data_IF_167609690643
#
_entry.id   IF_167609690643
#
_cell.length_a   1.000
_cell.length_b   1.000
_cell.length_c   1.000
_cell.angle_alpha   90.00
_cell.angle_beta   90.00
_cell.angle_gamma   90.00
#
_symmetry.space_group_name_H-M   'P 1'
#
loop_
_entity.id
_entity.type
_entity.pdbx_description
1 polymer ?
#
# COMPACT_ATOMS: atom_id res chain seq x y z
N UNK A 1 7.08 36.77 -9.32
CA UNK A 1 5.82 36.48 -9.55
C UNK A 1 5.58 35.07 -8.82
N UNK A 2 5.78 34.75 -7.39
CA UNK A 2 5.68 32.77 -7.33
C UNK A 2 3.97 32.93 -7.38
N UNK A 3 3.48 32.47 -8.03
CA UNK A 3 2.04 31.93 -7.89
C UNK A 3 2.06 31.01 -6.36
N UNK A 4 1.25 31.53 -5.75
CA UNK A 4 0.65 30.70 -4.70
C UNK A 4 -0.06 29.50 -5.44
N UNK A 5 0.78 28.62 -5.43
CA UNK A 5 -0.26 26.96 -5.94
C UNK A 5 -0.91 26.87 -4.80
N UNK A 6 -2.35 26.88 -5.39
CA UNK A 6 -3.22 26.55 -4.53
C UNK A 6 -3.16 24.92 -3.80
N UNK A 7 -3.06 24.95 -2.63
CA UNK A 7 -2.52 24.04 -2.14
C UNK A 7 -3.91 22.76 -2.31
N UNK A 8 -3.51 21.65 -3.17
CA UNK A 8 -4.63 20.45 -3.53
C UNK A 8 -5.02 19.70 -2.77
N UNK A 9 -5.81 19.18 -2.26
CA UNK A 9 -5.98 18.47 -1.40
C UNK A 9 -6.16 16.95 -1.84
N UNK A 10 -5.22 15.66 -1.40
CA UNK A 10 -4.77 14.55 -1.37
C UNK A 10 -5.85 13.86 -1.69
N UNK A 11 -7.15 13.51 -3.12
CA UNK A 11 -8.46 12.60 -2.80
C UNK A 11 -8.64 11.51 -3.72
N UNK A 12 -7.32 10.99 -4.20
CA UNK A 12 -7.09 9.92 -5.07
C UNK A 12 -6.07 8.70 -4.63
N UNK A 13 -6.44 7.30 -5.19
CA UNK A 13 -5.07 6.78 -4.53
C UNK A 13 -5.14 5.35 -5.59
N UNK A 14 -3.80 5.54 -5.92
CA UNK A 14 -3.45 3.71 -6.49
C UNK A 14 -3.21 2.77 -5.75
N UNK A 15 -4.06 1.93 -6.00
CA UNK A 15 -3.58 0.41 -5.30
C UNK A 15 -2.77 -0.70 -5.98
N UNK A 16 -1.45 -0.78 -6.40
CA UNK A 16 -1.26 -1.71 -7.24
C UNK A 16 -1.78 -2.92 -6.74
N UNK A 17 -2.01 -4.00 -7.60
CA UNK A 17 -2.45 -5.16 -7.32
C UNK A 17 -2.57 -6.15 -8.74
N UNK A 18 -1.25 -5.94 -9.40
CA UNK A 18 -0.90 -6.52 -10.49
C UNK A 18 0.19 -7.84 -10.46
N UNK A 19 0.56 -8.11 -9.63
CA UNK A 19 1.69 -8.67 -9.05
C UNK A 19 1.21 -10.13 -9.14
N UNK A 20 1.77 -12.03 -9.27
CA UNK A 20 1.47 -13.10 -10.22
C UNK A 20 1.35 -13.30 -8.24
N UNK A 21 1.48 -13.40 -7.54
CA UNK A 21 1.54 -14.19 -6.03
C UNK A 21 2.34 -15.43 -5.82
N UNK A 22 3.33 -15.16 -6.53
CA UNK A 22 4.28 -16.83 -6.74
C UNK A 22 4.55 -17.17 -5.18
N UNK A 23 5.41 -16.39 -4.47
CA UNK A 23 5.14 -16.35 -3.22
C UNK A 23 3.82 -17.52 -1.93
N UNK A 24 3.25 -17.38 -2.43
CA UNK A 24 1.90 -18.14 -1.98
C UNK A 24 1.23 -19.45 -2.99
N UNK A 25 2.29 -19.86 -4.01
CA UNK A 25 1.84 -21.11 -4.92
C UNK A 25 1.47 -22.08 -3.76
N UNK A 26 0.67 -23.06 -3.71
CA UNK A 26 -0.68 -23.11 -5.09
C UNK A 26 -1.46 -22.34 -4.58
N UNK A 27 -2.09 -21.29 -3.39
CA UNK A 27 -3.56 -20.55 -3.23
C UNK A 27 -3.38 -19.89 -3.96
N UNK A 28 -2.05 -19.47 -4.53
CA UNK A 28 -2.27 -17.80 -5.80
C UNK A 28 -2.45 -18.24 -7.05
N UNK A 29 -2.46 -19.67 -7.41
CA UNK A 29 -3.08 -20.72 -8.97
C UNK A 29 -4.15 -19.72 -9.07
N UNK A 30 -5.61 -19.61 -8.11
CA UNK A 30 -6.92 -19.62 -8.58
C UNK A 30 -7.26 -18.12 -8.06
N UNK A 31 -6.46 -17.66 -7.00
CA UNK A 31 -7.14 -16.02 -6.04
C UNK A 31 -5.88 -15.50 -6.27
N UNK A 32 -6.02 -14.42 -6.24
CA UNK A 32 -5.68 -13.09 -6.07
C UNK A 32 -4.74 -13.30 -4.51
N UNK A 33 -3.19 -12.99 -4.41
CA UNK A 33 -2.65 -12.61 -3.18
C UNK A 33 -3.33 -11.76 -2.18
N UNK A 34 -3.85 -10.56 -2.63
CA UNK A 34 -4.39 -9.47 -2.27
C UNK A 34 -6.03 -9.77 -1.92
N UNK A 35 -6.36 -11.04 -2.00
CA UNK A 35 -8.04 -11.65 -1.64
C UNK A 35 -7.74 -13.04 -0.96
N UNK A 36 -6.35 -12.87 -0.34
CA UNK A 36 -5.84 -14.14 1.46
C UNK A 36 -6.48 -13.40 1.91
N UNK A 37 -7.55 -14.18 3.20
CA UNK A 37 -7.92 -13.46 4.05
C UNK A 37 -7.39 -13.55 5.47
N UNK A 38 -7.20 -12.32 5.86
CA UNK A 38 -6.47 -12.18 7.46
C UNK A 38 -8.18 -12.54 8.00
N UNK A 39 -7.79 -13.77 9.00
CA UNK A 39 -8.87 -14.22 9.23
C UNK A 39 -10.13 -14.48 8.44
N UNK A 40 -11.11 -13.52 8.24
CA UNK A 40 -12.48 -13.28 7.57
C UNK A 40 -11.79 -12.03 6.60
N UNK A 41 -11.72 -10.99 6.56
CA UNK A 41 -11.18 -10.13 5.33
C UNK A 41 -10.14 -10.26 5.25
N UNK A 42 -10.46 -10.04 3.58
CA UNK A 42 -9.34 -9.94 2.71
C UNK A 42 -7.89 -8.66 2.93
N UNK A 43 -6.62 -9.20 2.41
CA UNK A 43 -5.92 -8.23 2.71
C UNK A 43 -5.89 -6.88 2.24
N UNK A 44 -6.75 -6.65 0.81
CA UNK A 44 -6.82 -5.32 0.20
C UNK A 44 -7.45 -4.03 0.62
N UNK A 45 -8.90 -5.47 1.42
CA UNK A 45 -9.62 -4.11 2.00
C UNK A 45 -9.28 -3.33 3.58
N UNK A 46 -7.95 -3.85 3.87
CA UNK A 46 -7.87 -3.36 5.11
C UNK A 46 -6.90 -1.97 4.18
N UNK A 47 -6.15 -1.66 3.28
CA UNK A 47 -6.09 -1.21 2.60
C UNK A 47 -6.77 -0.19 2.10
N UNK A 48 -7.66 -0.37 1.48
CA UNK A 48 -8.77 0.14 1.20
C UNK A 48 -9.10 1.12 2.38
N UNK A 49 -9.80 0.83 3.34
CA UNK A 49 -10.23 1.13 4.83
C UNK A 49 -8.99 2.27 5.29
N UNK A 50 -7.78 1.89 5.25
CA UNK A 50 -6.94 2.78 5.58
C UNK A 50 -6.81 4.26 4.63
N UNK A 51 -7.04 3.85 3.28
CA UNK A 51 -7.50 4.97 2.34
C UNK A 51 -8.39 6.05 2.54
N UNK A 52 -9.59 5.19 3.20
CA UNK A 52 -10.86 5.98 3.04
C UNK A 52 -10.64 6.84 4.31
N UNK A 53 -10.37 6.13 5.83
CA UNK A 53 -10.02 6.47 7.21
C UNK A 53 -9.22 8.29 6.91
N UNK A 54 -8.30 8.38 5.43
CA UNK A 54 -7.39 9.39 5.63
C UNK A 54 -7.78 9.94 4.96
N UNK A 55 -9.45 10.06 4.29
CA UNK A 55 -9.47 10.90 3.40
C UNK A 55 -9.54 11.11 1.57
N UNK A 56 -9.17 9.92 1.52
CA UNK A 56 -8.95 9.19 0.26
C UNK A 56 -10.71 9.13 -0.20
N UNK A 57 -10.96 9.72 -1.78
CA UNK A 57 -12.76 9.02 -2.15
C UNK A 57 -12.62 8.03 -3.01
N UNK A 58 -11.93 8.90 -3.99
CA UNK A 58 -11.40 8.27 -5.37
C UNK A 58 -10.28 6.91 -5.20
N UNK A 59 -10.69 5.63 -5.65
CA UNK A 59 -9.33 4.73 -5.65
C UNK A 59 -9.41 3.88 -6.97
N UNK A 60 -8.33 4.20 -7.57
CA UNK A 60 -7.89 3.11 -8.73
C UNK A 60 -7.37 1.85 -8.39
N UNK A 61 -7.57 0.80 -8.81
CA UNK A 61 -7.01 -0.56 -8.39
C UNK A 61 -6.31 -0.81 -9.73
N UNK A 62 -4.63 -0.92 -9.78
CA UNK A 62 -4.28 -1.36 -10.73
C UNK A 62 -4.15 -3.54 -10.81
N UNK A 63 -4.81 -3.76 -11.58
CA UNK A 63 -5.00 -5.17 -11.34
C UNK A 63 -4.57 -6.20 -12.61
N UNK A 64 -3.83 -7.32 -12.67
CA UNK A 64 -3.46 -7.88 -13.24
C UNK A 64 -4.46 -9.12 -14.15
N UNK A 65 -3.62 -9.75 -14.73
CA UNK A 65 -4.71 -10.73 -15.81
C UNK A 65 -5.46 -12.07 -13.97
N UNK A 66 -6.65 -12.53 -14.36
CA UNK A 66 -7.23 -13.07 -13.44
C UNK A 66 -7.17 -12.41 -11.70
N UNK A 67 -7.46 -11.17 -11.77
CA UNK A 67 -8.07 -10.49 -10.81
C UNK A 67 -9.10 -10.14 -10.26
N UNK A 68 -9.79 -11.29 -10.70
CA UNK A 68 -11.64 -10.36 -11.05
C UNK A 68 -12.31 -10.49 -9.52
N UNK A 69 -11.82 -11.68 -8.81
CA UNK A 69 -12.33 -11.24 -7.56
C UNK A 69 -12.23 -10.42 -6.78
N UNK A 70 -11.01 -9.25 -6.88
CA UNK A 70 -10.76 -8.19 -6.05
C UNK A 70 -12.08 -7.27 -6.58
N UNK A 71 -12.21 -7.11 -7.85
CA UNK A 71 -13.52 -6.65 -8.57
C UNK A 71 -14.89 -6.97 -7.94
N UNK A 72 -14.81 -8.74 -8.05
CA UNK A 72 -15.68 -9.34 -7.48
C UNK A 72 -16.37 -8.74 -5.52
N UNK A 73 -15.63 -8.32 -4.91
CA UNK A 73 -15.57 -8.09 -4.00
C UNK A 73 -15.84 -6.82 -3.05
N UNK A 74 -15.55 -5.86 -4.24
CA UNK A 74 -15.90 -4.64 -3.50
C UNK A 74 -17.13 -4.24 -4.65
N UNK A 75 -17.66 -4.80 -5.42
CA UNK A 75 -18.86 -4.94 -6.11
C UNK A 75 -19.77 -4.84 -5.56
N UNK A 76 -21.20 -4.79 -5.93
CA UNK A 76 -23.08 -5.10 -4.99
C UNK A 76 -23.17 -6.40 -5.63
N UNK A 77 -23.40 -7.36 -4.23
CA UNK A 77 -23.35 -8.65 -4.51
C UNK A 77 -25.26 -8.68 -4.74
N UNK A 78 -25.65 -8.37 -5.66
CA UNK A 78 -27.39 -8.44 -5.17
C UNK A 78 -27.84 -9.87 -4.93
N UNK A 79 -27.48 -11.18 -5.34
CA UNK A 79 -28.07 -11.93 -5.27
C UNK A 79 -27.66 -12.51 -3.66
N UNK A 80 -26.31 -11.97 -2.80
CA UNK A 80 -26.28 -12.29 -1.74
C UNK A 80 -27.24 -11.48 -1.06
N UNK A 81 -27.00 -9.77 -1.70
CA UNK A 81 -27.70 -9.57 -0.47
C UNK A 81 -28.97 -9.16 -0.06
N UNK A 82 -29.80 -9.92 -1.30
CA UNK A 82 -31.20 -10.41 -1.35
C UNK A 82 -31.64 -11.92 -0.52
N UNK A 83 -30.61 -12.64 -0.20
CA UNK A 83 -30.65 -13.55 0.17
C UNK A 83 -30.31 -14.05 1.88
N UNK A 84 -29.53 -12.70 2.42
CA UNK A 84 -29.60 -12.31 3.40
C UNK A 84 -30.37 -11.27 4.08
N UNK A 85 -31.22 -10.34 3.07
CA UNK A 85 -32.44 -10.10 3.44
C UNK A 85 -33.59 -10.77 3.88
N UNK A 86 -33.91 -11.93 2.72
CA UNK A 86 -34.73 -12.56 2.99
C UNK A 86 -34.68 -13.78 4.20
N UNK A 87 -33.76 -14.03 4.80
CA UNK A 87 -33.14 -14.96 5.67
C UNK A 87 -33.14 -14.22 7.37
N UNK A 88 -33.55 -12.24 7.21
CA UNK A 88 -33.42 -11.38 8.15
C UNK A 88 -32.11 -11.43 8.59
N UNK A 89 -30.96 -11.88 8.17
CA UNK A 89 -29.68 -11.69 8.20
C UNK A 89 -28.67 -10.29 8.21
N UNK A 90 -29.15 -9.16 9.19
CA UNK A 90 -29.33 -8.01 8.78
C UNK A 90 -27.55 -7.39 9.53
N UNK A 91 -26.82 -7.95 10.34
CA UNK A 91 -25.95 -8.35 10.74
C UNK A 91 -24.62 -8.09 9.51
N UNK A 92 -24.84 -9.70 8.68
CA UNK A 92 -24.14 -10.05 7.60
C UNK A 92 -24.61 -9.30 6.24
N UNK A 93 -25.97 -8.49 6.13
CA UNK A 93 -26.23 -7.83 5.24
C UNK A 93 -25.45 -6.49 5.14
N UNK A 94 -25.68 -5.87 6.51
CA UNK A 94 -24.93 -4.17 6.68
C UNK A 94 -23.20 -5.03 6.67
N UNK A 95 -22.42 -5.45 6.73
CA UNK A 95 -21.26 -5.78 6.28
C UNK A 95 -21.25 -5.94 4.96
N UNK A 96 -21.92 -6.72 3.90
CA UNK A 96 -21.87 -6.90 2.58
C UNK A 96 -21.99 -6.05 1.95
N UNK A 97 -22.90 -4.86 2.22
CA UNK A 97 -23.44 -3.64 1.83
C UNK A 97 -22.68 -2.84 2.19
N UNK A 98 -21.88 -2.50 3.35
CA UNK A 98 -20.62 -1.40 3.71
C UNK A 98 -19.50 -1.92 3.03
N UNK A 99 -19.34 -2.87 2.13
CA UNK A 99 -17.99 -3.09 1.63
C UNK A 99 -18.23 -2.48 0.41
N UNK A 100 -19.28 -2.70 -0.11
CA UNK A 100 -19.44 -1.85 -1.91
C UNK A 100 -20.17 -0.48 -1.54
N UNK A 101 -20.02 0.24 -0.64
CA UNK A 101 -20.07 1.49 -0.22
C UNK A 101 -18.77 2.62 0.56
N UNK A 102 -17.51 1.48 0.48
CA UNK A 102 -16.63 2.07 1.19
C UNK A 102 -15.70 3.12 0.17
N UNK A 103 -15.81 3.41 -0.56
CA UNK A 103 -15.02 4.30 -1.42
C UNK A 103 -16.01 3.77 -3.32
N UNK A 104 -15.55 5.26 -3.99
CA UNK A 104 -15.09 4.95 -5.14
C UNK A 104 -14.63 4.56 -6.09
N UNK A 105 -14.68 3.13 -6.52
CA UNK A 105 -13.19 2.41 -6.69
C UNK A 105 -13.34 2.36 -8.34
N UNK A 106 -12.13 2.34 -9.03
CA UNK A 106 -11.90 1.79 -10.21
C UNK A 106 -10.74 0.78 -10.75
N UNK A 107 -10.99 0.28 -11.98
CA UNK A 107 -10.10 -0.57 -12.26
C UNK A 107 -9.61 -0.37 -13.63
N UNK A 108 -8.18 -0.20 -13.69
CA UNK A 108 -7.42 -0.37 -15.01
C UNK A 108 -5.99 -1.46 -14.86
N UNK A 109 -6.31 -2.03 -15.96
CA UNK A 109 -5.49 -3.36 -16.28
C UNK A 109 -3.93 -3.02 -16.96
N UNK A 110 -2.85 -3.47 -16.05
CA UNK A 110 -1.64 -3.63 -15.76
C UNK A 110 -1.45 -4.49 -17.41
N UNK A 111 -1.30 -4.48 -18.43
CA UNK A 111 -1.73 -5.47 -19.80
C UNK A 111 0.00 -6.52 -19.42
N UNK A 112 1.11 -5.59 -18.90
CA UNK A 112 2.34 -6.42 -19.14
C UNK A 112 2.70 -6.46 -17.43
N UNK A 113 3.10 -7.20 -16.86
CA UNK A 113 4.01 -7.08 -15.48
C UNK A 113 5.63 -6.24 -15.34
N UNK A 114 5.42 -4.55 -16.17
CA UNK A 114 6.49 -4.22 -16.10
C UNK A 114 7.17 -3.83 -14.72
N UNK A 115 7.21 -3.83 -13.78
CA UNK A 115 7.00 -3.55 -12.14
C UNK A 115 6.21 -2.77 -11.48
N UNK A 116 6.34 -1.95 -10.06
CA UNK A 116 5.72 -0.90 -9.39
C UNK A 116 5.78 0.36 -10.37
N UNK A 117 7.00 1.01 -11.06
CA UNK A 117 6.63 2.24 -11.63
C UNK A 117 5.74 1.93 -12.90
N UNK A 118 5.62 1.08 -13.48
CA UNK A 118 4.70 0.68 -14.67
C UNK A 118 3.03 0.55 -14.09
N UNK A 119 3.31 -0.12 -13.38
CA UNK A 119 1.58 -0.29 -12.50
C UNK A 119 1.21 1.26 -11.85
N UNK A 120 2.14 2.46 -11.84
CA UNK A 120 1.42 3.36 -11.19
C UNK A 120 1.42 4.44 -12.76
N UNK A 121 2.20 3.72 -13.59
CA UNK A 121 1.89 4.76 -14.84
C UNK A 121 0.57 4.28 -15.20
N UNK A 122 -0.16 3.48 -15.29
CA UNK A 122 -1.21 2.69 -15.96
C UNK A 122 -2.21 3.59 -15.28
N UNK A 123 -2.57 4.17 -14.56
CA UNK A 123 -3.20 4.74 -13.77
C UNK A 123 -2.90 6.72 -13.80
N UNK A 124 -2.13 6.99 -14.75
CA UNK A 124 -2.42 8.41 -14.87
C UNK A 124 -3.26 8.97 -15.33
N UNK A 125 -4.54 8.95 -16.78
CA UNK A 125 -5.09 9.29 -16.96
C UNK A 125 -5.96 8.93 -15.79
N UNK A 126 -6.47 8.58 -15.16
CA UNK A 126 -7.55 8.27 -13.59
C UNK A 126 -6.64 10.02 -13.15
N UNK A 127 -5.52 9.71 -12.81
CA UNK A 127 -5.06 11.11 -11.43
C UNK A 127 -5.02 12.34 -12.15
N UNK A 128 -4.78 12.19 -13.65
CA UNK A 128 -4.14 13.72 -14.02
C UNK A 128 -3.45 14.38 -13.47
N UNK A 129 -3.72 15.73 -13.23
CA UNK A 129 -2.28 16.36 -12.31
C UNK A 129 -2.53 16.53 -11.18
N UNK A 130 -3.22 16.37 -10.46
CA UNK A 130 -3.88 16.32 -9.14
C UNK A 130 -2.68 15.08 -8.25
N UNK A 131 -2.35 15.57 -7.05
CA UNK A 131 -1.28 14.78 -5.69
C UNK A 131 -2.46 13.76 -5.55
N UNK A 132 -1.48 12.39 -5.20
CA UNK A 132 -2.82 11.17 -5.19
C UNK A 132 -1.31 10.21 -4.08
N UNK A 133 -2.16 9.47 -3.23
CA UNK A 133 -1.57 8.45 -2.33
C UNK A 133 -1.25 7.14 -3.66
N UNK A 134 -0.54 6.40 -3.14
CA UNK A 134 -0.20 5.03 -3.45
C UNK A 134 -0.07 3.99 -2.34
N UNK A 135 -0.46 3.09 -2.43
CA UNK A 135 -0.68 1.86 -1.18
C UNK A 135 0.10 0.90 -1.95
N UNK A 136 0.77 -0.03 -1.71
CA UNK A 136 1.03 -1.00 -1.79
C UNK A 136 0.09 -2.02 -1.08
N UNK A 137 -0.35 -3.33 -2.08
CA UNK A 137 -1.58 -4.09 -1.48
C UNK A 137 -1.21 -5.43 -0.49
N UNK A 138 0.16 -5.57 -0.10
CA UNK A 138 1.05 -6.22 0.73
C UNK A 138 1.22 -5.70 2.27
N UNK A 139 1.46 -4.50 2.38
CA UNK A 139 1.79 -4.04 3.46
C UNK A 139 0.77 -3.37 4.01
N UNK A 140 0.40 -4.13 5.68
CA UNK A 140 -0.61 -3.76 6.07
C UNK A 140 0.07 -2.27 7.38
N UNK A 141 -0.48 -1.11 7.41
CA UNK A 141 -0.03 -0.53 8.84
C UNK A 141 -1.00 -0.01 9.17
N UNK A 142 -0.93 -0.19 10.72
CA UNK A 142 -1.31 0.16 11.60
C UNK A 142 -1.14 1.37 12.49
N UNK A 143 -1.65 2.22 12.88
CA UNK A 143 -1.22 3.52 13.25
C UNK A 143 -2.44 3.78 13.96
N UNK A 144 -2.32 5.21 14.73
CA UNK A 144 -3.35 5.96 15.04
C UNK A 144 -3.28 7.34 15.12
N UNK A 145 -3.35 8.03 14.22
CA UNK A 145 -4.38 7.97 12.94
C UNK A 145 -3.19 7.22 12.11
N UNK A 146 -4.25 6.98 11.10
CA UNK A 146 -3.62 6.15 10.05
C UNK A 146 -2.46 6.69 9.49
N UNK A 147 -1.70 6.00 8.84
CA UNK A 147 -0.16 6.57 8.51
C UNK A 147 -0.50 6.94 7.37
N UNK A 148 -1.17 7.06 5.95
CA UNK A 148 -1.71 7.80 5.05
C UNK A 148 -2.28 8.89 5.61
N UNK A 149 -2.78 9.20 6.63
CA UNK A 149 -3.50 10.40 6.87
C UNK A 149 -2.42 11.23 7.30
N UNK A 150 -1.11 11.26 8.48
CA UNK A 150 -0.34 11.52 8.98
C UNK A 150 0.73 12.24 7.55
N UNK A 151 0.67 11.50 6.80
CA UNK A 151 1.45 11.99 5.27
C UNK A 151 1.00 12.88 4.38
N UNK A 152 -0.45 12.32 4.39
CA UNK A 152 -1.33 13.53 3.69
C UNK A 152 -1.51 14.72 4.04
N UNK A 153 -1.29 15.19 5.38
CA UNK A 153 -1.35 16.12 6.13
C UNK A 153 0.11 17.00 5.99
N UNK A 154 0.85 16.48 5.91
CA UNK A 154 2.88 16.74 5.99
C UNK A 154 2.75 16.98 4.59
N UNK A 155 2.25 16.41 3.53
CA UNK A 155 2.75 17.22 2.28
C UNK A 155 1.40 18.46 1.69
N UNK A 156 0.23 18.19 2.55
CA UNK A 156 -0.70 19.50 2.18
C UNK A 156 -0.13 20.55 2.79
N UNK A 157 1.16 20.09 3.88
CA UNK A 157 1.82 21.81 4.52
C UNK A 157 2.57 21.93 4.16
N UNK A 158 3.73 21.02 3.29
CA UNK A 158 4.84 20.99 2.96
C UNK A 158 5.06 21.57 1.29
N UNK A 159 3.93 20.58 0.63
CA UNK A 159 3.55 20.59 -1.00
C UNK A 159 4.74 19.49 -1.51
N UNK A 160 5.58 19.27 -1.01
CA UNK A 160 6.25 18.00 -1.44
C UNK A 160 6.02 16.65 -1.25
N UNK A 161 6.28 16.02 -2.10
CA UNK A 161 6.30 14.32 -1.81
C UNK A 161 6.62 13.91 -0.93
N UNK A 162 5.71 12.82 -0.01
CA UNK A 162 6.12 11.83 0.94
C UNK A 162 6.16 10.56 1.10
N UNK A 163 7.02 10.08 1.82
CA UNK A 163 7.68 8.30 1.34
C UNK A 163 7.53 8.05 2.94
N UNK A 164 6.95 6.76 3.56
CA UNK A 164 6.74 6.38 4.38
C UNK A 164 7.64 5.62 4.55
N UNK A 165 8.71 5.72 5.83
CA UNK A 165 9.41 4.82 6.08
C UNK A 165 9.74 4.41 7.24
N UNK A 166 10.71 3.51 7.56
CA UNK A 166 10.38 2.65 8.96
C UNK A 166 11.62 2.00 9.28
N UNK A 167 12.60 1.98 9.97
CA UNK A 167 13.58 1.23 10.53
C UNK A 167 13.39 -0.23 10.43
N UNK A 168 14.46 -1.01 9.62
CA UNK A 168 14.85 -2.45 9.65
C UNK A 168 16.14 -3.00 10.31
N UNK A 169 16.17 -3.81 10.64
CA UNK A 169 17.69 -4.83 10.62
C UNK A 169 18.02 -4.35 9.40
N UNK A 170 19.48 -4.18 9.62
CA UNK A 170 20.51 -4.17 8.99
C UNK A 170 20.93 -5.32 7.78
N UNK A 171 20.75 -6.42 8.23
CA UNK A 171 20.39 -7.68 7.25
C UNK A 171 19.37 -7.89 6.33
N UNK A 172 18.20 -7.21 6.58
CA UNK A 172 17.15 -7.20 5.70
C UNK A 172 17.20 -5.95 4.74
N UNK A 173 18.07 -5.10 4.67
CA UNK A 173 18.07 -3.69 4.07
C UNK A 173 18.10 -4.04 2.30
N UNK A 174 18.59 -5.26 2.07
CA UNK A 174 18.18 -5.56 0.67
C UNK A 174 17.25 -6.31 0.03
N UNK A 175 16.18 -6.20 0.99
CA UNK A 175 14.94 -6.20 0.60
C UNK A 175 14.06 -5.38 -0.10
N UNK A 176 14.49 -3.88 0.77
CA UNK A 176 13.62 -3.26 0.51
C UNK A 176 14.41 -1.77 -0.46
N UNK A 177 13.28 -0.68 -0.89
CA UNK A 177 14.43 0.31 -0.95
C UNK A 177 14.71 1.01 0.04
N UNK A 178 15.79 1.89 0.10
CA UNK A 178 16.33 2.54 0.93
C UNK A 178 16.25 3.62 1.43
N UNK A 179 16.08 4.66 1.53
CA UNK A 179 16.39 5.88 1.88
C UNK A 179 17.92 6.37 2.69
N UNK A 180 18.59 7.58 1.96
CA UNK A 180 20.08 7.82 2.69
C UNK A 180 19.17 9.44 3.05
N UNK A 181 19.69 9.98 4.30
CA UNK A 181 19.79 11.18 4.95
C UNK A 181 20.52 11.75 4.80
N UNK A 182 20.86 12.97 5.18
CA UNK A 182 22.00 13.92 5.86
C UNK A 182 21.71 13.90 7.69
N UNK A 183 23.00 12.95 7.69
CA UNK A 183 23.27 12.75 8.85
C UNK A 183 23.71 14.22 9.94
N UNK A 184 23.66 15.70 9.21
CA UNK A 184 24.10 16.41 9.69
C UNK A 184 22.89 17.00 10.48
N UNK A 185 21.76 17.11 9.93
CA UNK A 185 20.43 17.29 10.48
C UNK A 185 19.61 16.58 10.76
N UNK A 186 19.69 15.79 11.83
CA UNK A 186 18.01 14.77 11.94
C UNK A 186 16.65 14.70 12.06
N UNK A 187 16.96 16.50 12.20
CA UNK A 187 15.61 17.51 12.21
C UNK A 187 15.26 17.18 10.70
N UNK A 188 15.26 17.39 9.52
CA UNK A 188 15.39 17.50 8.19
C UNK A 188 15.16 16.23 7.97
N UNK A 189 13.52 16.23 7.61
CA UNK A 189 12.95 14.67 6.77
C UNK A 189 13.21 14.70 5.44
N UNK A 190 14.31 15.33 4.62
CA UNK A 190 14.62 15.44 3.76
C UNK A 190 15.36 14.13 3.10
N UNK A 191 14.57 13.51 2.07
CA UNK A 191 15.76 12.41 1.44
C UNK A 191 16.50 12.94 0.90
N UNK A 192 18.03 12.31 0.81
CA UNK A 192 19.06 12.59 -0.06
C UNK A 192 19.42 11.65 -1.32
N UNK A 193 18.85 10.53 -0.76
CA UNK A 193 19.24 9.36 -1.91
C UNK A 193 18.22 8.50 -1.79
N UNK A 194 17.43 7.34 -2.48
CA UNK A 194 16.58 6.16 -2.55
C UNK A 194 17.49 5.18 -3.30
N UNK A 195 17.83 4.24 -2.73
CA UNK A 195 18.24 2.62 -3.80
C UNK A 195 17.39 1.54 -3.46
N UNK A 196 17.23 1.50 -4.86
CA UNK A 196 16.33 -0.40 -4.82
C UNK A 196 17.36 -1.77 -4.33
N UNK A 197 16.48 -1.94 -3.39
CA UNK A 197 17.47 -3.50 -2.74
C UNK A 197 18.88 -3.13 -3.10
N UNK A 198 19.34 -2.73 -2.33
CA UNK A 198 20.90 -2.48 -2.12
C UNK A 198 21.63 -3.57 -1.98
N UNK A 199 22.71 -4.14 -2.94
CA UNK A 199 23.49 -4.95 -2.25
C UNK A 199 24.09 -5.56 -0.87
N UNK A 200 24.08 -6.40 0.13
CA UNK A 200 24.63 -6.51 1.43
C UNK A 200 25.60 -5.13 1.65
N UNK A 201 25.68 -4.67 3.04
CA UNK A 201 26.72 -3.70 3.06
C UNK A 201 26.42 -2.82 2.28
N UNK A 202 25.94 -2.35 1.63
CA UNK A 202 25.60 -1.41 0.62
C UNK A 202 24.80 -0.32 0.86
N UNK A 203 23.88 0.00 1.81
CA UNK A 203 22.64 0.19 2.68
C UNK A 203 23.19 1.50 3.14
N UNK A 204 22.99 2.88 2.41
CA UNK A 204 23.37 4.01 3.53
C UNK A 204 22.84 4.16 4.54
N UNK A 205 21.69 3.81 4.72
CA UNK A 205 20.74 3.91 6.21
C UNK A 205 20.14 2.08 6.39
N UNK A 206 19.09 2.03 7.23
CA UNK A 206 18.36 0.94 8.03
C UNK A 206 16.97 1.45 7.80
N UNK A 207 16.48 2.73 7.14
CA UNK A 207 15.59 3.37 6.86
C UNK A 207 14.64 2.74 5.28
N UNK A 208 13.89 1.72 5.69
CA UNK A 208 13.05 1.24 4.14
C UNK A 208 11.98 1.45 4.36
N UNK A 209 11.69 1.84 3.00
CA UNK A 209 9.90 2.33 2.20
C UNK A 209 8.89 1.25 2.88
N UNK A 210 8.19 1.29 3.20
CA UNK A 210 7.29 0.48 3.32
C UNK A 210 6.01 1.03 2.93
N UNK A 211 5.67 0.93 1.36
CA UNK A 211 4.44 0.88 0.61
C UNK A 211 3.36 1.64 0.87
N UNK A 212 4.00 3.24 1.40
CA UNK A 212 2.99 4.40 1.68
C UNK A 212 3.63 5.42 0.67
N UNK A 213 3.61 6.10 -0.39
CA UNK A 213 3.35 6.97 -0.64
C UNK A 213 2.35 8.17 -0.80
N UNK A 214 2.96 9.99 -1.16
CA UNK A 214 2.18 10.80 -1.63
C UNK A 214 2.74 11.74 -2.69
N UNK A 215 2.24 11.22 -3.58
CA UNK A 215 3.24 11.83 -4.69
C UNK A 215 2.71 13.14 -5.78
N UNK A 216 3.48 14.04 -5.82
CA UNK A 216 3.04 14.87 -7.00
C UNK A 216 3.03 14.33 -8.53
N UNK A 217 2.39 14.52 -9.38
CA UNK A 217 1.64 13.80 -10.52
C UNK A 217 3.05 14.64 -11.92
N UNK A 218 4.35 14.81 -11.67
CA UNK A 218 5.38 15.49 -12.15
C UNK A 218 5.69 13.85 -12.24
N UNK A 219 6.03 13.37 -11.43
CA UNK A 219 6.22 11.86 -11.51
C UNK A 219 6.07 10.95 -12.26
N UNK A 220 4.57 11.38 -13.02
CA UNK A 220 4.01 10.51 -14.49
C UNK A 220 5.21 10.95 -15.65
N UNK A 221 5.49 12.08 -15.52
CA UNK A 221 6.87 12.28 -17.01
C UNK A 221 8.04 11.60 -16.52
N UNK A 222 8.67 11.47 -15.07
CA UNK A 222 10.06 10.36 -15.12
C UNK A 222 9.22 8.73 -15.64
N UNK A 223 8.35 8.38 -15.05
CA UNK A 223 7.69 7.23 -15.77
C UNK A 223 7.51 6.67 -16.84
N UNK A 224 6.84 7.77 -17.96
CA UNK A 224 6.78 7.41 -19.09
C UNK A 224 8.07 7.59 -19.95
N UNK A 225 9.40 7.97 -19.31
CA UNK A 225 10.54 8.16 -19.59
C UNK A 225 11.66 7.36 -19.06
N UNK A 226 11.09 6.18 -18.37
CA UNK A 226 11.71 5.21 -17.42
C UNK A 226 12.11 3.84 -18.15
N UNK A 227 13.29 3.51 -18.11
CA UNK A 227 13.96 2.13 -18.81
C UNK A 227 13.68 0.99 -17.83
N UNK A 228 13.52 0.02 -18.28
CA UNK A 228 13.32 -1.24 -17.31
C UNK A 228 15.15 -1.56 -16.94
N UNK A 229 15.20 -1.38 -15.55
CA UNK A 229 16.34 -1.69 -14.43
C UNK A 229 16.20 -3.03 -14.57
N UNK A 230 16.73 -3.45 -13.34
CA UNK A 230 16.90 -5.34 -12.63
C UNK A 230 15.57 -5.91 -12.71
N UNK A 231 15.93 -6.98 -13.27
CA UNK A 231 15.07 -8.02 -14.00
C UNK A 231 13.78 -7.47 -15.19
N UNK A 232 14.27 -6.52 -15.58
CA UNK A 232 13.34 -5.86 -17.17
C UNK A 232 11.87 -5.09 -16.19
N UNK A 233 12.32 -4.70 -14.98
CA UNK A 233 11.01 -4.12 -14.38
C UNK A 233 11.16 -2.32 -14.07
N UNK A 234 10.29 -1.35 -14.75
CA UNK A 234 10.12 -0.05 -14.46
C UNK A 234 9.83 -0.16 -12.95
N UNK A 235 11.41 0.15 -11.52
CA UNK A 235 11.28 0.36 -10.29
C UNK A 235 10.40 2.04 -9.97
N UNK A 236 9.83 2.10 -9.01
CA UNK A 236 9.37 3.48 -8.99
C UNK A 236 10.51 3.99 -8.40
N UNK A 237 11.00 3.57 -7.67
CA UNK A 237 11.96 3.83 -6.45
C UNK A 237 13.47 4.72 -7.62
N UNK A 238 12.73 4.20 -8.54
CA UNK A 238 14.29 5.12 -9.80
C UNK A 238 13.39 6.48 -10.10
N UNK A 239 12.56 6.30 -9.96
CA UNK A 239 11.59 7.46 -10.77
C UNK A 239 11.56 8.48 -9.67
N UNK A 240 11.40 7.98 -8.28
CA UNK A 240 11.52 8.76 -7.20
C UNK A 240 12.87 9.52 -6.93
N UNK A 241 13.71 8.59 -7.15
CA UNK A 241 14.95 9.17 -7.13
C UNK A 241 15.56 10.39 -7.84
N UNK A 242 14.78 10.28 -9.27
CA UNK A 242 15.00 11.42 -10.51
C UNK A 242 14.11 12.20 -9.94
N UNK A 243 12.87 12.35 -9.66
CA UNK A 243 12.30 13.65 -9.40
C UNK A 243 12.91 14.24 -7.86
N UNK A 244 13.77 13.75 -7.37
CA UNK A 244 14.28 14.25 -6.10
C UNK A 244 15.08 15.10 -6.13
N UNK A 245 15.99 14.84 -7.27
CA UNK A 245 16.61 16.14 -7.87
C UNK A 245 15.98 17.53 -8.14
N UNK A 246 14.92 17.86 -8.49
CA UNK A 246 14.17 18.91 -8.90
C UNK A 246 12.95 19.12 -8.15
N UNK A 247 12.57 18.14 -7.46
CA UNK A 247 11.31 18.22 -6.07
C UNK A 247 11.40 16.96 -5.71
N UNK A 248 11.78 18.39 -4.03
CA UNK A 248 12.28 17.00 -2.47
C UNK A 248 11.25 16.72 -2.18
N UNK A 249 11.75 15.34 -1.72
CA UNK A 249 10.78 13.85 -1.29
C UNK A 249 11.45 14.00 0.17
N UNK A 250 9.70 14.50 0.92
CA UNK A 250 10.10 14.16 2.65
C UNK A 250 9.94 12.47 3.24
N UNK A 251 10.85 12.35 3.98
CA UNK A 251 9.95 11.44 4.91
C UNK A 251 9.11 11.56 5.55
N UNK A 252 8.37 10.10 6.18
CA UNK A 252 7.74 10.17 7.18
C UNK A 252 8.02 8.99 7.92
N UNK A 253 8.64 9.16 8.87
CA UNK A 253 8.88 7.80 9.95
C UNK A 253 7.94 7.50 10.51
N UNK A 254 7.33 6.59 10.13
CA UNK A 254 6.63 5.73 10.30
C UNK A 254 6.89 5.04 11.83
N UNK A 255 5.77 5.35 12.37
CA UNK A 255 5.65 4.56 14.20
C UNK A 255 4.38 4.00 13.88
N UNK A 256 4.53 2.40 14.48
CA UNK A 256 3.37 1.77 14.45
C UNK A 256 3.66 0.11 13.89
N UNK A 257 2.40 -0.63 13.79
CA UNK A 257 2.60 -2.23 13.34
C UNK A 257 2.76 -2.23 11.84
N UNK A 258 3.44 -2.38 11.11
CA UNK A 258 3.52 -3.10 9.93
C UNK A 258 3.40 -4.47 9.98
N UNK A 259 2.41 -5.17 8.76
CA UNK A 259 2.50 -6.32 8.89
C UNK A 259 2.40 -6.62 7.47
N UNK A 260 3.88 -7.40 7.17
CA UNK A 260 4.29 -7.64 5.87
C UNK A 260 3.39 -8.78 4.84
N UNK A 261 2.62 -8.70 4.28
CA UNK A 261 1.61 -9.88 4.37
C UNK A 261 1.79 -10.46 2.67
N UNK A 262 3.12 -9.95 2.16
CA UNK A 262 3.91 -10.24 0.84
C UNK A 262 4.50 -11.97 1.14
N UNK A 263 4.94 -12.15 2.08
CA UNK A 263 5.57 -13.62 2.01
C UNK A 263 4.54 -14.67 3.51
N UNK A 264 5.31 -15.46 3.32
CA UNK A 264 4.48 -16.69 4.13
C UNK A 264 4.46 -16.22 5.60
N UNK A 265 5.77 -15.73 6.00
CA UNK A 265 5.56 -16.09 7.56
C UNK A 265 5.09 -14.42 7.66
N UNK A 266 5.09 -13.16 7.38
CA UNK A 266 4.58 -12.37 7.23
C UNK A 266 3.10 -12.30 7.78
N UNK A 267 2.41 -13.00 6.82
CA UNK A 267 1.02 -13.47 6.78
C UNK A 267 0.76 -14.31 7.88
N UNK A 268 1.63 -14.98 8.19
CA UNK A 268 0.79 -16.06 10.19
C UNK A 268 0.71 -15.46 10.99
N UNK A 269 1.99 -14.39 10.76
CA UNK A 269 2.31 -13.40 12.01
C UNK A 269 0.82 -12.23 11.86
N UNK A 270 0.56 -11.75 11.02
CA UNK A 270 -0.38 -10.82 10.89
C UNK A 270 -1.61 -11.74 11.47
N UNK A 271 -2.29 -13.05 11.03
CA UNK A 271 -3.16 -13.23 11.35
C UNK A 271 -3.00 -13.88 12.49
N UNK A 272 -2.14 -14.23 13.14
CA UNK A 272 -1.72 -13.97 14.82
C UNK A 272 -2.46 -12.92 15.19
N UNK A 273 -1.70 -11.74 14.98
CA UNK A 273 -1.76 -10.74 16.06
C UNK A 273 -3.12 -10.13 15.68
N UNK A 274 -3.39 -10.41 14.54
CA UNK A 274 -5.34 -9.52 14.24
C UNK A 274 -6.32 -10.79 15.10
N UNK A 275 -6.22 -11.95 14.95
CA UNK A 275 -6.79 -12.46 15.63
C UNK A 275 -6.81 -12.54 17.58
N UNK A 276 -5.38 -11.38 17.96
CA UNK A 276 -5.12 -11.47 19.14
C UNK A 276 -6.02 -10.06 20.01
N UNK A 277 -6.35 -9.98 18.75
CA UNK A 277 -6.78 -8.52 18.78
C UNK A 277 -8.55 -7.91 19.00
N UNK A 278 -9.27 -9.12 18.20
CA UNK A 278 -10.55 -10.00 18.06
C UNK A 278 -11.02 -10.21 19.57
N UNK A 279 -12.52 -9.51 19.89
CA UNK A 279 -12.57 -9.97 21.03
C UNK A 279 -13.40 -11.33 20.69
N UNK A 280 -14.05 -12.12 20.09
CA UNK A 280 -14.66 -13.19 19.72
C UNK A 280 -13.21 -14.03 19.74
N UNK A 281 -11.78 -13.80 19.35
CA UNK A 281 -11.06 -14.87 19.36
C UNK A 281 -10.16 -14.87 20.02
N UNK A 282 -9.88 -13.63 20.80
CA UNK A 282 -8.51 -13.72 21.71
C UNK A 282 -8.41 -14.49 21.96
N UNK A 283 -8.96 -14.94 23.63
CA UNK A 283 -8.96 -15.38 24.66
C UNK A 283 -8.93 -17.63 23.72
N UNK A 284 -9.43 -17.78 22.92
CA UNK A 284 -8.87 -19.10 22.56
C UNK A 284 -7.82 -19.52 21.84
N UNK A 285 -7.51 -17.87 20.96
CA UNK A 285 -5.77 -17.81 20.46
C UNK A 285 -5.17 -18.00 21.25
N UNK A 286 -5.09 -17.45 22.49
CA UNK A 286 -3.93 -17.21 23.24
C UNK A 286 -4.25 -18.54 24.36
N UNK A 287 -5.14 -19.10 24.74
CA UNK A 287 -4.73 -20.63 25.40
C UNK A 287 -4.41 -21.75 24.25
N UNK A 288 -4.67 -21.74 23.14
CA UNK A 288 -4.39 -22.50 22.10
C UNK A 288 -2.66 -22.20 22.31
N UNK A 289 -2.01 -21.19 21.71
CA UNK A 289 -0.76 -20.56 21.43
C UNK A 289 -0.15 -21.23 22.67
N UNK A 290 -0.47 -20.91 23.69
CA UNK A 290 0.17 -21.16 25.14
C UNK A 290 0.50 -22.92 25.15
N UNK A 291 -0.69 -23.85 25.00
CA UNK A 291 -0.70 -25.30 24.76
C UNK A 291 0.33 -25.55 23.89
N UNK A 292 0.63 -25.19 22.54
CA UNK A 292 1.49 -25.34 21.69
C UNK A 292 2.95 -25.02 22.16
N UNK A 293 3.37 -23.81 22.74
CA UNK A 293 4.84 -23.36 22.74
C UNK A 293 5.29 -24.21 24.37
N UNK A 294 4.53 -24.70 25.55
CA UNK A 294 4.77 -25.38 26.55
C UNK A 294 5.10 -26.87 25.85
#
# INVERSE_FOLDING_TARGET
MFHEKKRQQVRKAIIPAGGLGTRFLPATKAQPKEMLPIIDKPAIQYIVEEAVQSGIDSIIIVSGRHKRAIEDHFDKSYELEKELEERGNEEMLAIVRDISHLADIYYVRQKEPLGLGHAVLCARRFIGDEPFAVLLGDDILRSEPPCLQQMIHQYEETGSSVIALMEVPWNQTHKYGIAAFDNADPSHNRILDLIEKPAPGQAPSNWAVVGRYVLDPAIFELLEHARPGKAGEIQLTDSLQQLNHFAPILAHRFTGKRHDVGDKLGFVKATIDFALEREDLSEEVRKYLRERLD
#
